data_IF_991367325946
#
_entry.id   IF_991367325946
#
_cell.length_a   1.000
_cell.length_b   1.000
_cell.length_c   1.000
_cell.angle_alpha   90.00
_cell.angle_beta   90.00
_cell.angle_gamma   90.00
#
_symmetry.space_group_name_H-M   'P 1'
#
loop_
_entity.id
_entity.type
_entity.pdbx_description
1 polymer ?
#
# COMPACT_ATOMS: atom_id res chain seq x y z
N UNK A 1 2.02 -12.53 7.08
CA UNK A 1 3.16 -12.23 7.00
C UNK A 1 4.48 -12.52 7.44
N UNK A 2 4.97 -12.92 8.38
CA UNK A 2 6.36 -13.39 8.61
C UNK A 2 7.07 -14.54 7.45
N UNK A 3 6.48 -15.48 6.81
CA UNK A 3 6.77 -16.30 5.95
C UNK A 3 7.34 -15.22 4.98
N UNK A 4 6.16 -14.38 3.92
CA UNK A 4 6.31 -13.32 3.21
C UNK A 4 7.66 -12.44 3.58
N UNK A 5 7.64 -11.68 4.71
CA UNK A 5 8.99 -10.80 4.96
C UNK A 5 10.06 -11.65 5.16
N UNK A 6 10.02 -12.79 5.21
CA UNK A 6 11.24 -13.72 5.35
C UNK A 6 11.49 -13.90 4.06
N UNK A 7 10.77 -14.73 2.43
CA UNK A 7 10.75 -14.96 1.48
C UNK A 7 11.24 -13.43 0.58
N UNK A 8 10.67 -12.43 0.89
CA UNK A 8 11.32 -11.02 0.41
C UNK A 8 12.62 -10.23 0.68
N UNK A 9 13.26 -10.95 1.80
CA UNK A 9 14.34 -10.04 2.65
C UNK A 9 13.70 -8.99 3.14
N UNK A 10 12.52 -8.70 3.82
CA UNK A 10 12.37 -7.35 4.25
C UNK A 10 11.77 -7.79 6.00
N UNK A 11 11.92 -6.09 6.40
CA UNK A 11 11.29 -5.99 7.66
C UNK A 11 10.70 -4.97 7.97
N UNK A 12 9.83 -4.40 6.92
CA UNK A 12 8.90 -3.72 6.75
C UNK A 12 7.74 -4.15 6.17
N UNK A 13 6.28 -4.43 6.83
CA UNK A 13 5.30 -4.52 6.73
C UNK A 13 4.60 -3.03 6.08
N UNK A 14 3.35 -3.58 5.46
CA UNK A 14 2.49 -2.06 4.94
C UNK A 14 1.14 -3.09 5.07
N UNK A 15 0.24 -2.80 6.19
CA UNK A 15 -1.56 -3.24 5.69
C UNK A 15 -2.30 -1.75 5.26
N UNK A 16 -2.74 -2.36 4.63
CA UNK A 16 -3.90 -1.46 4.14
C UNK A 16 -5.41 -1.91 3.78
N UNK A 17 -6.14 -1.17 3.61
CA UNK A 17 -7.95 -1.65 3.17
C UNK A 17 -8.26 -1.60 4.27
N UNK A 18 -10.45 -2.13 4.52
CA UNK A 18 -10.49 -1.42 5.55
C UNK A 18 -10.67 -2.45 7.07
N UNK A 19 -9.75 -3.74 6.88
CA UNK A 19 -9.38 -4.66 8.04
C UNK A 19 -8.38 -4.07 8.56
N UNK A 20 -7.62 -3.55 7.83
CA UNK A 20 -6.36 -2.88 8.45
C UNK A 20 -7.02 -1.72 9.73
N UNK A 21 -7.89 -1.64 10.03
CA UNK A 21 -8.70 -0.62 11.09
C UNK A 21 -8.73 -1.23 12.28
N UNK A 22 -8.28 -2.36 11.97
CA UNK A 22 -9.39 -3.23 13.39
C UNK A 22 -8.00 -3.26 14.46
N UNK A 23 -8.37 -2.72 15.24
CA UNK A 23 -7.09 -3.02 16.88
C UNK A 23 -6.40 -3.88 17.31
N UNK A 24 -7.27 -4.80 17.40
CA UNK A 24 -6.62 -6.21 17.81
C UNK A 24 -5.83 -7.06 16.38
N UNK A 25 -6.34 -6.82 15.59
CA UNK A 25 -5.21 -7.23 14.50
C UNK A 25 -3.92 -6.21 14.51
N UNK A 26 -3.67 -5.21 14.61
CA UNK A 26 -2.35 -4.13 14.72
C UNK A 26 -1.97 -4.22 16.03
N UNK A 27 -2.50 -4.41 17.13
CA UNK A 27 -1.46 -5.08 18.35
C UNK A 27 -0.99 -6.67 18.25
N UNK A 28 -1.74 -7.73 17.45
CA UNK A 28 -1.19 -8.68 17.38
C UNK A 28 0.28 -8.76 16.36
N UNK A 29 -0.04 -8.16 15.54
CA UNK A 29 0.87 -8.21 14.16
C UNK A 29 2.14 -7.18 14.95
N UNK A 30 1.69 -5.92 15.68
CA UNK A 30 2.97 -5.30 16.44
C UNK A 30 3.58 -6.44 17.17
N UNK A 31 3.21 -7.29 18.22
CA UNK A 31 3.88 -8.01 19.27
C UNK A 31 4.35 -8.96 18.27
N UNK A 32 4.05 -9.92 17.18
CA UNK A 32 4.60 -11.16 16.36
C UNK A 32 5.93 -10.39 15.76
N UNK A 33 6.10 -8.75 15.28
CA UNK A 33 7.23 -8.92 14.42
C UNK A 33 7.98 -8.04 15.26
N UNK A 34 8.00 -7.49 16.60
CA UNK A 34 8.68 -7.51 17.23
C UNK A 34 9.47 -8.22 17.48
N UNK A 35 9.01 -9.90 17.50
CA UNK A 35 10.11 -11.16 17.87
C UNK A 35 11.31 -11.35 16.99
N UNK A 36 10.88 -10.20 15.40
CA UNK A 36 11.85 -10.85 14.38
C UNK A 36 12.95 -9.50 13.71
N UNK A 37 12.30 -8.31 14.71
CA UNK A 37 12.99 -7.28 14.67
C UNK A 37 12.79 -6.58 13.13
N UNK A 38 11.10 -6.63 13.06
CA UNK A 38 10.38 -5.79 11.47
C UNK A 38 9.60 -5.09 12.46
N UNK A 39 9.09 -4.18 12.09
CA UNK A 39 8.37 -3.55 12.10
C UNK A 39 6.64 -2.97 10.87
N UNK A 40 5.77 -2.56 11.39
CA UNK A 40 4.08 -2.73 10.87
C UNK A 40 3.89 -1.24 11.15
N UNK A 41 3.32 -1.12 9.76
CA UNK A 41 3.12 0.28 9.07
C UNK A 41 1.02 0.32 8.92
N UNK A 42 0.82 1.51 9.19
CA UNK A 42 -0.41 1.46 8.97
C UNK A 42 -1.58 3.51 8.64
N UNK A 43 -2.18 3.24 7.75
CA UNK A 43 -2.72 4.79 7.83
C UNK A 43 -3.64 4.97 9.14
N UNK A 44 -4.22 6.22 9.21
CA UNK A 44 -4.84 6.25 9.83
C UNK A 44 -6.62 5.68 9.68
N UNK A 45 -7.29 5.53 10.89
CA UNK A 45 -8.10 4.91 10.62
C UNK A 45 -8.95 5.33 9.53
N UNK A 46 -9.34 6.57 9.48
CA UNK A 46 -10.00 7.66 8.31
C UNK A 46 -9.76 7.39 7.33
N UNK A 47 -8.39 6.66 7.10
CA UNK A 47 -8.24 6.75 5.88
C UNK A 47 -7.58 5.00 4.77
N UNK A 48 -8.11 4.00 6.00
CA UNK A 48 -8.03 2.48 6.11
C UNK A 48 -9.27 2.26 4.80
N UNK A 49 -10.56 2.49 4.96
CA UNK A 49 -11.01 2.15 3.81
C UNK A 49 -11.33 3.06 2.49
N UNK A 50 -11.68 2.64 1.64
CA UNK A 50 -11.47 3.21 0.39
C UNK A 50 -12.15 4.74 0.25
N UNK A 51 -11.18 5.96 -0.14
CA UNK A 51 -11.56 6.89 0.05
C UNK A 51 -10.88 7.60 -1.15
N UNK A 52 -11.36 8.66 -1.68
CA UNK A 52 -10.33 9.79 -2.53
C UNK A 52 -9.32 10.41 -2.18
N UNK A 53 -8.90 10.73 -1.18
CA UNK A 53 -7.44 10.96 -0.79
C UNK A 53 -6.79 9.83 -0.83
N UNK A 54 -6.97 8.40 -0.83
CA UNK A 54 -5.62 7.28 -1.37
C UNK A 54 -5.27 7.57 -3.15
N UNK A 55 -6.66 7.65 -3.56
CA UNK A 55 -6.48 8.12 -5.33
C UNK A 55 -5.93 9.22 -5.55
N UNK A 56 -5.94 10.55 -5.31
CA UNK A 56 -5.55 11.78 -5.02
C UNK A 56 -4.01 11.56 -5.32
N UNK A 57 -3.22 10.98 -4.30
CA UNK A 57 -2.13 10.66 -3.61
C UNK A 57 -1.49 9.81 -4.75
N UNK A 58 -1.67 8.45 -4.91
CA UNK A 58 -1.34 7.76 -5.88
C UNK A 58 -1.30 8.29 -7.57
N UNK A 59 -2.21 9.16 -7.89
CA UNK A 59 -2.13 9.99 -9.15
C UNK A 59 -1.10 11.55 -8.90
N UNK A 60 -0.94 11.86 -7.85
CA UNK A 60 -0.09 12.70 -7.17
C UNK A 60 1.51 12.04 -8.27
N UNK A 61 1.56 10.69 -7.20
CA UNK A 61 2.68 10.14 -7.15
C UNK A 61 3.37 9.55 -8.48
N UNK A 62 1.95 9.10 -9.48
CA UNK A 62 2.38 8.72 -10.53
C UNK A 62 2.47 9.82 -11.82
N UNK A 63 1.83 10.88 -11.45
CA UNK A 63 1.93 12.42 -12.16
C UNK A 63 3.31 13.14 -11.82
N UNK A 64 3.73 12.94 -11.07
CA UNK A 64 5.47 13.30 -10.56
C UNK A 64 6.29 12.15 -11.01
N UNK A 65 6.29 11.18 -11.44
CA UNK A 65 7.00 9.63 -11.96
C UNK A 65 6.92 10.13 -13.24
N UNK A 66 6.25 11.50 -14.23
CA UNK A 66 6.41 11.39 -15.45
C UNK A 66 4.91 10.96 -16.37
N UNK A 67 4.24 10.12 -15.34
CA UNK A 67 2.77 9.38 -15.96
C UNK A 67 1.81 10.77 -16.14
N UNK A 68 1.28 10.18 -17.31
CA UNK A 68 -0.23 10.95 -17.76
C UNK A 68 -0.63 10.38 -19.17
N UNK A 69 -2.33 10.25 -18.90
CA UNK A 69 -3.12 9.95 -20.09
C UNK A 69 -3.84 10.99 -20.86
N UNK A 70 -4.46 11.04 -22.02
CA UNK A 70 -5.13 11.83 -22.66
C UNK A 70 -6.40 12.27 -21.84
N UNK A 71 -7.46 12.45 -22.47
CA UNK A 71 -8.33 13.14 -21.86
C UNK A 71 -9.47 11.84 -21.74
N UNK A 72 -9.01 11.14 -22.69
CA UNK A 72 -10.33 10.11 -22.48
C UNK A 72 -10.67 9.22 -21.68
N UNK A 73 -11.50 9.04 -20.84
CA UNK A 73 -11.60 7.76 -19.98
C UNK A 73 -11.74 6.49 -20.00
N UNK A 74 -10.88 5.69 -19.60
CA UNK A 74 -10.93 4.08 -19.89
C UNK A 74 -11.75 3.79 -18.00
N UNK A 75 -12.69 2.43 -17.98
CA UNK A 75 -12.51 2.01 -16.95
C UNK A 75 -12.24 0.66 -17.17
N UNK A 76 -11.77 -0.22 -16.48
CA UNK A 76 -10.92 -1.34 -16.40
C UNK A 76 -11.34 -2.07 -15.26
N UNK A 77 -12.76 -2.82 -15.33
CA UNK A 77 -13.37 -3.53 -13.66
C UNK A 77 -12.25 -4.74 -13.19
N UNK A 78 -11.04 -5.21 -14.14
CA UNK A 78 -10.47 -6.44 -13.46
C UNK A 78 -9.10 -5.77 -13.89
N UNK A 79 -8.12 -5.06 -12.90
CA UNK A 79 -6.92 -4.42 -13.44
C UNK A 79 -6.24 -4.96 -12.46
N UNK A 80 -5.05 -5.70 -12.97
CA UNK A 80 -4.34 -6.40 -12.13
C UNK A 80 -2.94 -5.17 -11.26
N UNK A 81 -2.38 -5.48 -10.43
CA UNK A 81 -1.41 -4.25 -10.22
C UNK A 81 -0.43 -4.57 -10.74
N UNK A 82 -0.14 -5.51 -10.79
CA UNK A 82 0.86 -6.61 -11.24
C UNK A 82 1.61 -5.73 -12.91
N UNK A 83 0.19 -5.13 -13.48
CA UNK A 83 0.40 -5.17 -15.28
C UNK A 83 0.70 -3.28 -14.40
N UNK A 84 0.85 -2.48 -13.58
CA UNK A 84 1.27 -0.87 -13.49
C UNK A 84 2.78 -1.13 -13.86
N UNK A 85 2.81 0.07 -14.08
CA UNK A 85 4.39 0.10 -14.53
C UNK A 85 5.15 0.40 -13.05
N UNK A 86 6.37 0.10 -12.86
CA UNK A 86 6.88 0.84 -11.74
C UNK A 86 7.27 1.97 -11.80
N UNK A 87 6.90 2.44 -10.44
CA UNK A 87 7.58 4.01 -10.55
C UNK A 87 9.01 4.30 -10.19
N UNK A 88 9.54 4.85 -11.37
CA UNK A 88 11.35 4.99 -11.52
C UNK A 88 11.37 6.09 -10.04
N UNK A 89 11.92 5.84 -9.21
CA UNK A 89 12.46 7.28 -7.91
C UNK A 89 12.74 8.30 -8.76
N UNK A 90 11.98 9.16 -8.27
CA UNK A 90 12.80 10.53 -8.63
C UNK A 90 14.32 10.37 -8.64
N UNK A 91 15.27 11.02 -9.55
CA UNK A 91 16.58 11.37 -9.83
C UNK A 91 17.12 12.29 -8.67
#
# INVERSE_FOLDING_TARGET
CVKALKQAGMSRLVIAGGVSANTHLRETLEAELAKINATVHYAPPALCTDNGAMIAYAGFERLQAGQADDLAVSCVPRWPMTELPALLPAI
#
